data_IF_352589694992
#
_entry.id   IF_352589694992
#
_cell.length_a   1.000
_cell.length_b   1.000
_cell.length_c   1.000
_cell.angle_alpha   90.00
_cell.angle_beta   90.00
_cell.angle_gamma   90.00
#
_symmetry.space_group_name_H-M   'P 1'
#
loop_
_entity.id
_entity.type
_entity.pdbx_description
1 polymer ?
#
# COMPACT_ATOMS: atom_id res chain seq x y z
N UNK A 1 -74.23 6.19 -0.90
CA UNK A 1 -73.36 4.59 -1.11
C UNK A 1 -72.52 4.96 -2.57
N UNK A 2 -71.06 4.49 -2.03
CA UNK A 2 -70.27 4.74 -3.32
C UNK A 2 -69.46 5.69 -3.71
N UNK A 3 -68.75 6.50 -2.52
CA UNK A 3 -67.69 7.25 -2.85
C UNK A 3 -66.73 7.42 -2.30
N UNK A 4 -66.16 6.29 -2.10
CA UNK A 4 -64.92 6.11 -1.00
C UNK A 4 -63.67 5.33 -2.41
N UNK A 5 -64.22 5.09 -3.57
CA UNK A 5 -62.88 3.86 -4.39
C UNK A 5 -62.22 4.26 -5.11
N UNK A 6 -62.28 5.63 -5.72
CA UNK A 6 -61.38 6.51 -6.29
C UNK A 6 -60.12 7.06 -5.77
N UNK A 7 -60.10 7.35 -4.80
CA UNK A 7 -59.28 8.21 -3.67
C UNK A 7 -58.34 7.03 -3.40
N UNK A 8 -58.97 5.85 -2.81
CA UNK A 8 -57.96 4.81 -2.96
C UNK A 8 -57.19 4.36 -4.19
N UNK A 9 -57.69 3.98 -5.51
CA UNK A 9 -57.13 3.49 -6.67
C UNK A 9 -56.17 4.79 -7.57
N UNK A 10 -56.06 6.00 -7.06
CA UNK A 10 -54.77 6.90 -7.12
C UNK A 10 -53.78 6.33 -5.84
N UNK A 11 -54.58 6.31 -4.80
CA UNK A 11 -52.95 5.53 -3.98
C UNK A 11 -52.86 4.36 -4.28
N UNK A 12 -53.19 3.74 -4.95
CA UNK A 12 -52.13 2.21 -5.35
C UNK A 12 -51.38 2.59 -6.54
N UNK A 13 -52.23 3.37 -7.96
CA UNK A 13 -51.23 3.87 -8.86
C UNK A 13 -49.65 4.96 -7.93
N UNK A 14 -49.64 5.14 -7.04
CA UNK A 14 -48.31 5.92 -6.40
C UNK A 14 -47.48 4.71 -5.86
N UNK A 15 -48.18 4.11 -5.42
CA UNK A 15 -47.45 2.85 -4.77
C UNK A 15 -46.65 1.99 -5.58
N UNK A 16 -46.92 1.47 -6.90
CA UNK A 16 -47.24 0.57 -7.95
C UNK A 16 -45.72 1.27 -8.43
N UNK A 17 -45.69 3.26 -8.58
CA UNK A 17 -44.89 3.43 -9.46
C UNK A 17 -43.16 3.89 -8.40
N UNK A 18 -43.78 4.03 -7.39
CA UNK A 18 -42.31 3.95 -5.91
C UNK A 18 -41.68 2.78 -5.97
N UNK A 19 -42.57 1.78 -6.05
CA UNK A 19 -41.94 0.23 -5.77
C UNK A 19 -41.20 0.03 -6.93
N UNK A 20 -41.96 0.36 -8.69
CA UNK A 20 -41.07 0.24 -9.69
C UNK A 20 -39.35 1.10 -9.60
N UNK A 21 -39.87 2.36 -8.79
CA UNK A 21 -38.25 3.27 -8.98
C UNK A 21 -37.24 2.84 -8.40
N UNK A 22 -38.30 2.18 -6.84
CA UNK A 22 -36.91 1.43 -5.93
C UNK A 22 -36.23 -0.07 -6.60
N UNK A 23 -36.94 -0.62 -7.29
CA UNK A 23 -36.50 -1.85 -8.25
C UNK A 23 -35.11 -1.43 -9.31
N UNK A 24 -35.92 -0.29 -10.28
CA UNK A 24 -34.79 0.40 -11.09
C UNK A 24 -33.74 0.86 -10.47
N UNK A 25 -33.92 1.07 -9.41
CA UNK A 25 -32.66 1.92 -8.31
C UNK A 25 -31.56 1.25 -7.86
N UNK A 26 -32.20 -0.18 -7.62
CA UNK A 26 -31.57 -1.43 -6.78
C UNK A 26 -30.61 -2.02 -7.64
N UNK A 27 -31.61 -1.96 -9.38
CA UNK A 27 -30.65 -2.79 -10.27
C UNK A 27 -29.70 -1.50 -10.26
N UNK A 28 -29.55 -0.63 -10.77
CA UNK A 28 -28.07 0.61 -11.51
C UNK A 28 -27.41 0.66 -10.12
N UNK A 29 -27.75 0.53 -8.70
CA UNK A 29 -27.61 0.70 -7.75
C UNK A 29 -26.24 -0.90 -7.85
N UNK A 30 -26.97 -1.89 -8.14
CA UNK A 30 -26.12 -3.15 -8.10
C UNK A 30 -24.90 -2.89 -9.04
N UNK A 31 -25.32 -2.42 -10.28
CA UNK A 31 -24.39 -2.39 -11.33
C UNK A 31 -23.74 -1.60 -11.57
N UNK A 32 -23.76 -0.26 -10.10
CA UNK A 32 -22.51 0.88 -10.11
C UNK A 32 -21.29 0.50 -9.02
N UNK A 33 -22.34 -0.49 -8.53
CA UNK A 33 -21.05 -0.96 -7.37
C UNK A 33 -20.37 -2.15 -7.91
N UNK A 34 -20.75 -2.90 -8.72
CA UNK A 34 -20.31 -3.86 -9.78
C UNK A 34 -18.74 -2.91 -9.83
N UNK A 35 -17.90 -2.54 -9.12
CA UNK A 35 -16.64 -2.07 -9.07
C UNK A 35 -15.90 -2.75 -10.48
N UNK A 36 -15.85 -2.14 -11.32
CA UNK A 36 -14.48 -1.94 -12.48
C UNK A 36 -13.33 -2.08 -11.71
N UNK A 37 -12.84 -3.18 -11.55
CA UNK A 37 -10.96 -3.88 -11.60
C UNK A 37 -10.31 -2.61 -11.16
N UNK A 38 -9.65 -2.23 -10.40
CA UNK A 38 -8.99 -0.89 -10.19
C UNK A 38 -7.85 -0.94 -10.99
N UNK A 39 -7.62 -0.09 -12.00
CA UNK A 39 -6.91 -0.29 -13.52
C UNK A 39 -5.61 -0.38 -12.64
N UNK A 40 -4.72 -0.82 -13.60
CA UNK A 40 -3.30 -1.09 -13.58
C UNK A 40 -2.48 0.38 -13.11
N UNK A 41 -3.37 1.43 -13.21
CA UNK A 41 -2.56 3.16 -12.82
C UNK A 41 -2.99 3.12 -11.40
N UNK A 42 -4.16 2.65 -10.97
CA UNK A 42 -5.20 2.42 -9.66
C UNK A 42 -4.10 2.06 -8.93
N UNK A 43 -3.41 1.13 -9.28
CA UNK A 43 -2.44 -0.48 -8.23
C UNK A 43 -0.90 0.44 -8.38
N UNK A 44 -0.87 0.74 -9.57
CA UNK A 44 0.94 1.80 -9.25
C UNK A 44 1.05 2.65 -7.97
N UNK A 45 -0.12 3.74 -8.34
CA UNK A 45 -0.37 4.82 -7.58
C UNK A 45 -0.45 4.87 -5.80
N UNK A 46 -0.82 3.17 -5.59
CA UNK A 46 -0.92 2.48 -4.46
C UNK A 46 0.17 2.55 -3.58
N UNK A 47 0.92 1.49 -4.43
CA UNK A 47 2.23 1.24 -4.15
C UNK A 47 3.18 2.44 -3.90
N UNK A 48 3.48 3.58 -4.72
CA UNK A 48 3.96 4.69 -4.85
C UNK A 48 3.34 5.71 -3.70
N UNK A 49 2.18 5.47 -2.98
CA UNK A 49 1.87 5.98 -1.53
C UNK A 49 2.24 5.22 -0.60
N UNK A 50 2.30 3.58 -0.85
CA UNK A 50 2.61 2.99 0.53
C UNK A 50 4.11 3.11 0.18
N UNK A 51 4.87 3.56 -0.51
CA UNK A 51 6.33 3.46 -0.11
C UNK A 51 6.40 5.27 0.60
N UNK A 52 5.71 5.94 -0.01
CA UNK A 52 6.04 7.25 0.62
C UNK A 52 5.13 7.52 2.03
N UNK A 53 4.20 6.66 2.66
CA UNK A 53 3.79 6.18 3.79
C UNK A 53 4.85 5.62 4.71
N UNK A 54 5.66 4.26 4.41
CA UNK A 54 6.90 3.33 5.39
C UNK A 54 7.59 4.71 5.63
N UNK A 55 8.05 5.48 4.82
CA UNK A 55 9.23 6.65 4.27
C UNK A 55 8.98 7.47 6.23
N UNK A 56 7.91 7.61 6.24
CA UNK A 56 7.52 8.50 7.56
C UNK A 56 6.65 7.70 8.47
N UNK A 57 7.36 6.73 8.58
CA UNK A 57 6.51 5.63 9.71
C UNK A 57 8.14 5.55 10.68
N UNK A 58 6.90 5.51 12.09
CA UNK A 58 7.52 6.00 12.97
C UNK A 58 8.21 4.48 13.33
N UNK A 59 9.60 4.18 13.37
CA UNK A 59 10.34 2.90 14.05
C UNK A 59 10.21 3.13 15.65
N UNK A 60 10.81 1.72 16.13
CA UNK A 60 11.26 0.89 17.60
C UNK A 60 12.42 1.82 17.62
N UNK A 61 13.46 2.25 16.59
CA UNK A 61 14.87 2.64 17.50
C UNK A 61 14.39 4.36 17.37
N UNK A 62 14.98 4.52 18.75
CA UNK A 62 14.89 5.68 19.48
C UNK A 62 16.37 6.44 19.43
N UNK A 63 16.99 7.59 19.34
CA UNK A 63 17.62 8.24 19.10
C UNK A 63 18.14 9.95 19.95
N UNK A 64 18.56 10.15 21.04
CA UNK A 64 18.28 11.26 21.95
C UNK A 64 16.60 11.48 22.38
N UNK A 65 16.05 10.72 23.26
CA UNK A 65 15.18 9.91 23.65
C UNK A 65 13.62 10.26 22.12
N UNK A 66 14.09 11.15 21.02
CA UNK A 66 13.13 10.50 19.56
C UNK A 66 12.66 9.74 19.32
N UNK A 67 11.96 8.99 18.83
CA UNK A 67 11.47 7.36 17.64
C UNK A 67 11.66 8.33 16.39
N UNK A 68 12.95 7.60 15.90
CA UNK A 68 13.35 7.89 14.15
C UNK A 68 12.30 7.19 13.56
N UNK A 69 11.82 8.21 12.65
CA UNK A 69 10.96 7.93 11.14
C UNK A 69 11.92 6.70 10.40
N UNK A 70 11.37 5.64 9.41
CA UNK A 70 12.13 4.96 8.40
C UNK A 70 12.99 5.70 7.78
N UNK A 71 12.66 7.39 7.56
CA UNK A 71 14.18 7.48 6.57
C UNK A 71 15.08 8.05 7.24
N UNK A 72 15.22 8.95 8.84
CA UNK A 72 15.95 9.11 9.40
C UNK A 72 16.87 7.74 10.09
N UNK A 73 15.74 6.44 10.35
CA UNK A 73 16.57 5.18 10.21
C UNK A 73 17.77 4.99 9.36
N UNK A 74 17.17 5.18 7.89
CA UNK A 74 17.90 5.08 6.89
C UNK A 74 19.53 6.17 6.78
N UNK A 75 18.90 7.31 7.39
CA UNK A 75 20.54 7.98 7.74
C UNK A 75 21.31 7.62 8.95
N UNK A 76 20.79 6.89 9.88
CA UNK A 76 21.23 6.75 11.15
C UNK A 76 22.42 5.14 10.79
N UNK A 77 21.01 4.75 10.09
CA UNK A 77 22.32 3.59 9.36
C UNK A 77 23.42 4.09 8.73
N UNK A 78 23.61 4.60 7.42
CA UNK A 78 24.73 5.27 6.90
C UNK A 78 25.67 5.80 7.81
N UNK A 79 25.45 6.02 9.00
CA UNK A 79 26.04 6.91 9.44
C UNK A 79 26.52 5.61 10.34
N UNK A 80 26.30 4.15 10.48
CA UNK A 80 26.91 3.87 11.65
C UNK A 80 26.38 3.57 12.47
N UNK A 81 25.36 4.29 13.15
CA UNK A 81 24.94 4.69 14.68
C UNK A 81 24.54 3.44 15.24
N UNK A 82 24.34 3.51 16.70
CA UNK A 82 23.57 2.29 17.13
C UNK A 82 21.65 3.22 17.34
N UNK A 83 20.73 2.50 18.30
CA UNK A 83 19.74 3.01 18.73
C UNK A 83 20.24 3.34 20.31
N UNK A 84 19.44 3.89 20.98
CA UNK A 84 19.84 3.63 22.28
C UNK A 84 19.50 2.76 23.33
N UNK A 85 19.07 1.77 22.97
CA UNK A 85 19.22 0.43 23.15
C UNK A 85 20.22 -0.44 23.35
N UNK A 86 21.32 0.05 21.98
CA UNK A 86 22.40 -0.59 21.41
C UNK A 86 21.93 -1.25 20.69
N UNK A 87 21.14 -1.87 19.89
CA UNK A 87 20.86 -2.08 18.59
C UNK A 87 21.62 -1.47 17.51
N UNK A 88 22.11 -1.95 16.38
CA UNK A 88 22.85 -1.49 15.46
C UNK A 88 21.17 -0.71 14.51
N UNK A 89 21.18 0.49 14.25
CA UNK A 89 20.41 0.88 13.20
C UNK A 89 19.88 0.26 12.09
N UNK A 90 20.87 -0.25 11.40
CA UNK A 90 20.91 -0.73 10.22
C UNK A 90 19.93 -2.54 10.22
N UNK A 91 19.94 -2.92 11.17
CA UNK A 91 19.36 -4.16 11.76
C UNK A 91 17.47 -3.87 11.92
N UNK A 92 17.73 -3.12 12.89
CA UNK A 92 16.40 -2.55 13.57
C UNK A 92 15.84 -1.85 12.09
N UNK A 93 16.33 -1.02 11.40
CA UNK A 93 15.79 -0.66 9.89
C UNK A 93 15.15 -1.96 9.15
N UNK A 94 16.18 -2.82 8.88
CA UNK A 94 15.91 -4.13 8.07
C UNK A 94 14.66 -4.96 8.54
N UNK A 95 14.36 -4.74 10.20
CA UNK A 95 13.39 -5.54 10.92
C UNK A 95 12.19 -4.87 10.37
N UNK A 96 12.29 -3.18 10.85
CA UNK A 96 11.13 -2.83 10.12
C UNK A 96 10.30 -2.30 9.37
N UNK A 97 11.38 -2.43 8.54
CA UNK A 97 10.89 -2.56 6.99
C UNK A 97 10.09 -4.19 6.56
N UNK A 98 10.40 -5.05 7.13
CA UNK A 98 10.40 -6.09 6.85
C UNK A 98 9.18 -6.82 8.02
N UNK A 99 8.87 -6.03 9.04
CA UNK A 99 6.98 -5.83 9.14
C UNK A 99 6.52 -5.23 8.38
N UNK A 100 7.01 -4.46 8.09
CA UNK A 100 5.82 -3.07 7.83
C UNK A 100 5.40 -3.63 5.90
N UNK A 101 6.19 -4.36 4.81
CA UNK A 101 6.14 -4.78 4.11
C UNK A 101 4.90 -6.44 4.49
N UNK A 102 5.47 -6.46 5.45
CA UNK A 102 4.82 -8.14 5.86
C UNK A 102 3.01 -7.73 5.98
N UNK A 103 3.19 -6.24 6.52
CA UNK A 103 1.68 -6.17 7.12
C UNK A 103 0.77 -5.79 5.84
N UNK A 104 1.42 -4.83 5.15
CA UNK A 104 1.12 -3.97 3.86
C UNK A 104 0.51 -5.03 2.49
N UNK A 105 1.31 -6.14 2.41
CA UNK A 105 1.15 -6.86 1.40
C UNK A 105 0.73 -8.49 1.80
N UNK A 106 1.26 -8.85 2.92
CA UNK A 106 1.88 -10.28 3.31
C UNK A 106 2.68 -11.13 3.31
N UNK A 107 3.29 -12.20 3.85
CA UNK A 107 4.39 -12.69 4.03
C UNK A 107 4.05 -13.86 2.58
N UNK A 108 5.25 -14.43 2.38
CA UNK A 108 5.44 -15.41 1.25
C UNK A 108 4.28 -16.28 0.86
N UNK A 109 3.90 -16.80 1.95
CA UNK A 109 2.99 -18.01 1.72
C UNK A 109 1.38 -16.84 1.40
N UNK A 110 1.20 -15.66 2.07
CA UNK A 110 -0.30 -14.93 1.96
C UNK A 110 -0.29 -14.84 0.81
N UNK A 111 1.00 -14.37 -0.13
CA UNK A 111 0.69 -13.86 -1.20
C UNK A 111 0.02 -14.48 -2.61
N UNK A 112 0.74 -15.73 -2.16
CA UNK A 112 0.33 -17.21 -3.40
C UNK A 112 -0.99 -16.66 -4.37
N UNK A 113 -2.02 -16.14 -3.60
CA UNK A 113 -3.42 -16.28 -4.18
C UNK A 113 -3.89 -14.88 -4.27
N UNK A 114 -3.20 -13.87 -3.36
CA UNK A 114 -3.33 -12.48 -3.68
C UNK A 114 -2.85 -11.85 -5.24
N UNK A 115 -3.83 -10.39 -5.90
CA UNK A 115 -3.26 -9.99 -6.72
C UNK A 115 -2.02 -9.47 -6.94
N UNK A 116 -1.32 -9.13 -6.12
CA UNK A 116 0.02 -8.97 -5.88
C UNK A 116 0.65 -10.48 -5.15
N UNK A 117 1.63 -10.92 -5.78
CA UNK A 117 1.96 -12.42 -5.66
C UNK A 117 3.58 -12.52 -5.39
N UNK A 118 4.17 -11.06 -5.10
CA UNK A 118 5.57 -11.11 -4.88
C UNK A 118 6.14 -9.69 -5.10
N UNK A 119 6.94 -9.43 -4.01
CA UNK A 119 7.74 -8.35 -4.06
C UNK A 119 9.35 -8.42 -3.78
N UNK A 120 9.97 -7.18 -3.80
CA UNK A 120 10.93 -6.94 -3.69
C UNK A 120 11.69 -5.39 -3.39
N UNK A 121 11.89 -5.24 -2.08
CA UNK A 121 12.15 -3.52 -1.45
C UNK A 121 13.98 -3.58 -1.51
N UNK A 122 14.55 -2.94 -1.80
CA UNK A 122 16.18 -2.36 -2.36
C UNK A 122 16.39 -1.39 -1.99
N UNK A 123 17.45 -1.03 -0.60
CA UNK A 123 18.26 0.66 -0.95
C UNK A 123 19.58 0.37 -1.92
N UNK A 124 19.95 1.20 -2.63
CA UNK A 124 21.14 1.17 -3.28
C UNK A 124 21.44 2.54 -3.35
N UNK A 125 23.07 2.51 -2.61
CA UNK A 125 23.91 3.98 -2.65
C UNK A 125 24.97 3.90 -3.33
N UNK A 126 25.27 4.82 -4.12
CA UNK A 126 26.40 4.76 -5.20
C UNK A 126 27.76 4.83 -4.10
N UNK A 127 28.55 3.61 -3.76
CA UNK A 127 29.65 3.33 -3.19
C UNK A 127 29.62 2.47 -2.24
N UNK A 128 30.63 2.14 -1.53
CA UNK A 128 30.66 0.93 0.21
C UNK A 128 29.59 1.94 0.94
N UNK A 129 28.42 1.16 1.36
CA UNK A 129 27.85 1.93 2.13
C UNK A 129 27.02 0.32 3.59
N UNK A 130 26.48 0.47 4.30
CA UNK A 130 26.11 -0.33 5.24
C UNK A 130 24.85 -0.80 4.83
N UNK A 131 24.11 0.25 3.82
CA UNK A 131 23.06 0.42 3.43
C UNK A 131 22.93 -0.53 2.15
N UNK A 132 23.85 -1.17 1.47
CA UNK A 132 24.08 -2.13 0.36
C UNK A 132 23.79 -3.69 0.07
N UNK A 133 23.29 -4.02 1.57
CA UNK A 133 23.31 -5.52 1.63
C UNK A 133 21.45 -5.55 2.11
N UNK A 134 20.77 -4.13 2.04
CA UNK A 134 19.76 -4.24 2.31
C UNK A 134 18.83 -4.04 1.26
N UNK A 135 18.67 -5.52 1.32
CA UNK A 135 17.54 -6.31 0.36
C UNK A 135 16.51 -7.31 1.03
N UNK A 136 15.06 -6.88 0.62
CA UNK A 136 14.15 -8.16 1.10
C UNK A 136 12.88 -8.14 -0.11
N UNK A 137 12.92 -9.69 0.11
CA UNK A 137 12.14 -10.03 -1.20
C UNK A 137 11.25 -11.31 -0.40
N UNK A 138 10.20 -11.22 -1.14
CA UNK A 138 8.74 -12.20 -0.43
C UNK A 138 7.92 -13.23 -2.40
N UNK A 139 7.91 -14.28 -1.47
CA UNK A 139 6.78 -14.21 -3.15
C UNK A 139 6.99 -14.74 -4.35
N UNK A 140 6.72 -14.53 -5.38
CA UNK A 140 7.14 -14.90 -6.98
C UNK A 140 7.03 -13.51 -7.23
N UNK A 141 8.73 -13.71 -7.94
CA UNK A 141 9.14 -12.14 -8.74
C UNK A 141 9.45 -12.68 -10.07
N UNK A 142 8.36 -13.27 -10.65
CA UNK A 142 8.26 -13.39 -12.55
C UNK A 142 6.84 -12.88 -12.75
N UNK A 143 6.76 -12.32 -13.95
CA UNK A 143 5.87 -11.88 -14.76
C UNK A 143 5.80 -9.98 -14.77
N UNK A 144 4.64 -9.78 -14.78
CA UNK A 144 4.66 -8.45 -14.83
C UNK A 144 4.66 -7.47 -13.45
N UNK A 145 5.38 -6.41 -13.68
CA UNK A 145 5.34 -5.69 -12.08
C UNK A 145 5.27 -3.96 -12.31
N UNK A 146 5.20 -3.51 -10.83
CA UNK A 146 4.94 -2.18 -10.44
C UNK A 146 6.17 -1.80 -10.02
N UNK A 147 6.91 -0.38 -9.90
CA UNK A 147 8.48 -0.13 -9.44
C UNK A 147 8.16 1.18 -9.27
N UNK A 148 8.10 1.42 -7.61
CA UNK A 148 7.58 2.77 -7.27
C UNK A 148 9.62 3.02 -6.23
N UNK A 149 9.79 4.30 -6.91
CA UNK A 149 11.36 4.62 -6.47
C UNK A 149 11.13 5.95 -5.74
N UNK A 150 12.11 6.06 -4.54
CA UNK A 150 12.48 7.67 -4.01
C UNK A 150 13.44 7.44 -3.60
N UNK A 151 14.35 8.98 -4.24
CA UNK A 151 15.69 9.41 -4.22
C UNK A 151 15.50 9.75 -2.19
N UNK A 152 16.70 9.75 -1.63
CA UNK A 152 16.69 9.81 0.04
C UNK A 152 18.55 10.93 -0.33
N UNK A 153 18.03 12.17 0.08
CA UNK A 153 19.06 12.89 0.42
C UNK A 153 19.88 12.64 1.54
N UNK A 154 21.36 11.41 2.27
CA UNK A 154 22.04 11.07 2.88
C UNK A 154 22.34 12.31 4.06
N UNK A 155 22.54 13.44 3.27
CA UNK A 155 22.96 14.48 3.89
C UNK A 155 23.66 15.42 2.85
N UNK A 156 24.58 16.54 3.24
CA UNK A 156 25.77 17.76 2.57
C UNK A 156 26.40 16.99 1.86
N UNK A 157 26.52 17.18 0.58
CA UNK A 157 27.51 16.17 -0.31
C UNK A 157 27.85 15.07 0.00
N UNK A 158 27.14 14.07 0.28
CA UNK A 158 26.57 12.82 -0.04
C UNK A 158 25.39 12.13 -1.25
N UNK A 159 25.98 10.98 -1.37
CA UNK A 159 25.14 10.64 -2.57
C UNK A 159 23.64 10.15 -2.14
N UNK A 160 23.05 10.33 -2.68
CA UNK A 160 21.59 10.24 -2.60
C UNK A 160 21.09 8.20 -2.71
N UNK A 161 20.75 8.23 -1.55
CA UNK A 161 20.35 6.78 -1.18
C UNK A 161 18.90 6.15 -2.42
N UNK A 162 19.04 5.73 -3.40
CA UNK A 162 17.82 5.12 -4.41
C UNK A 162 16.99 3.23 -3.92
N UNK A 163 15.64 4.18 -3.14
CA UNK A 163 15.12 3.20 -2.04
C UNK A 163 13.82 2.63 -3.56
N UNK A 164 14.29 1.88 -3.71
CA UNK A 164 13.13 0.74 -4.54
C UNK A 164 12.31 -0.60 -3.85
N UNK A 165 10.87 -0.19 -4.43
CA UNK A 165 10.09 -1.27 -3.99
C UNK A 165 9.19 -1.63 -5.43
N UNK A 166 9.66 -3.02 -5.65
CA UNK A 166 8.84 -3.52 -6.74
C UNK A 166 7.80 -4.42 -6.50
N UNK A 167 6.93 -4.78 -6.89
CA UNK A 167 5.45 -5.57 -7.02
C UNK A 167 5.22 -6.20 -8.09
N UNK A 168 5.10 -7.68 -8.03
CA UNK A 168 4.83 -8.15 -9.17
C UNK A 168 2.88 -9.20 -9.04
N UNK A 169 2.77 -8.85 -10.05
CA UNK A 169 1.37 -8.82 -9.91
C UNK A 169 0.62 -9.86 -11.30
N UNK A 170 0.02 -10.32 -11.12
CA UNK A 170 -0.80 -11.32 -12.13
C UNK A 170 -1.77 -10.67 -12.81
N UNK A 171 -1.50 -10.57 -14.56
CA UNK A 171 -2.02 -9.43 -15.44
C UNK A 171 -3.47 -10.56 -15.68
N UNK A 172 -3.65 -11.67 -15.33
CA UNK A 172 -5.06 -12.42 -15.90
C UNK A 172 -6.18 -11.47 -14.99
N UNK A 173 -5.99 -10.79 -13.69
CA UNK A 173 -6.98 -10.41 -12.71
C UNK A 173 -6.98 -9.15 -13.02
N UNK A 174 -7.10 -8.42 -14.31
CA UNK A 174 -6.97 -6.92 -14.92
C UNK A 174 -8.63 -7.10 -15.48
#
# INVERSE_FOLDING_TARGET
>A
MFKEKKAQEEMFGFVLIVVLVIIIGLVFLAFSLKKSRPSILQKSAQIDDLLNTMMVSVTKCMIEDENLSIKELIRKCHENENCDDGNRSCDVLKEEINETLILALGNSTEIRNKPIHGYSFSIKVNGTSPLEGIKIEAGILKGNSFTSSLALPLGVNKPNAEIKLKCWYNASLS
#
